data_IF_784898796106
#
_entry.id   IF_784898796106
#
_cell.length_a   1.000
_cell.length_b   1.000
_cell.length_c   1.000
_cell.angle_alpha   90.00
_cell.angle_beta   90.00
_cell.angle_gamma   90.00
#
_symmetry.space_group_name_H-M   'P 1'
#
loop_
_entity.id
_entity.type
_entity.pdbx_description
1 polymer ?
#
# COMPACT_ATOMS: atom_id res chain seq x y z
N UNK A 1 17.77 5.17 -21.68
CA UNK A 1 17.45 4.72 -20.46
C UNK A 1 17.84 3.65 -20.19
N UNK A 2 18.17 2.75 -19.14
CA UNK A 2 17.94 1.29 -18.72
C UNK A 2 16.87 0.89 -18.00
N UNK A 3 15.79 0.39 -18.30
CA UNK A 3 14.54 0.30 -17.26
C UNK A 3 15.14 -1.43 -16.69
N UNK A 4 16.19 -2.05 -17.00
CA UNK A 4 16.17 -3.58 -16.04
C UNK A 4 17.19 -2.58 -14.74
N UNK A 5 16.21 -3.86 -13.68
CA UNK A 5 16.40 -4.01 -12.10
C UNK A 5 18.71 -4.34 -12.08
N UNK A 6 19.42 -3.53 -10.86
CA UNK A 6 20.39 -4.11 -10.72
C UNK A 6 20.44 -5.01 -10.19
N UNK A 7 21.36 -5.62 -9.86
CA UNK A 7 21.48 -6.84 -9.48
C UNK A 7 21.09 -6.97 -7.62
N UNK A 8 21.58 -5.75 -7.35
CA UNK A 8 21.49 -5.32 -5.79
C UNK A 8 19.20 -5.18 -5.87
N UNK A 9 18.91 -4.45 -7.08
CA UNK A 9 17.45 -4.44 -7.19
C UNK A 9 16.77 -5.77 -7.13
N UNK A 10 17.49 -7.00 -7.87
CA UNK A 10 16.76 -7.79 -8.24
C UNK A 10 17.08 -9.21 -6.48
N UNK A 11 17.79 -8.61 -5.93
CA UNK A 11 18.04 -9.47 -4.97
C UNK A 11 16.78 -8.99 -3.79
N UNK A 12 16.91 -8.07 -4.29
CA UNK A 12 15.53 -7.42 -3.10
C UNK A 12 14.47 -8.08 -3.54
N UNK A 13 14.25 -8.17 -5.07
CA UNK A 13 12.86 -8.47 -5.02
C UNK A 13 12.88 -9.91 -5.02
N UNK A 14 13.71 -10.44 -5.55
CA UNK A 14 13.68 -11.75 -5.04
C UNK A 14 13.52 -12.79 -3.37
N UNK A 15 14.09 -12.12 -2.51
CA UNK A 15 14.23 -12.50 -1.62
C UNK A 15 12.31 -11.68 -0.94
N UNK A 16 11.96 -10.40 -1.22
CA UNK A 16 10.86 -10.14 -1.11
C UNK A 16 10.05 -11.20 -1.21
N UNK A 17 9.62 -11.71 -2.50
CA UNK A 17 9.18 -12.93 -3.57
C UNK A 17 9.29 -14.67 -2.35
N UNK A 18 10.81 -14.45 -2.18
CA UNK A 18 10.86 -15.75 -1.50
C UNK A 18 10.05 -15.82 -0.41
N UNK A 19 10.48 -14.76 0.50
CA UNK A 19 9.51 -14.70 1.79
C UNK A 19 7.65 -14.51 1.61
N UNK A 20 7.72 -14.13 0.75
CA UNK A 20 5.86 -13.89 0.64
C UNK A 20 5.30 -15.62 0.11
N UNK A 21 6.29 -16.08 -0.62
CA UNK A 21 5.93 -17.04 -1.03
C UNK A 21 5.69 -18.44 -0.25
N UNK A 22 6.85 -18.18 0.37
CA UNK A 22 6.52 -18.85 1.96
C UNK A 22 5.73 -18.84 2.86
N UNK A 23 5.76 -17.48 3.23
CA UNK A 23 4.61 -16.90 4.16
C UNK A 23 3.43 -16.71 4.46
N UNK A 24 3.06 -16.37 2.89
CA UNK A 24 1.60 -15.45 2.49
C UNK A 24 1.49 -16.31 0.91
N UNK A 25 0.97 -17.58 1.13
CA UNK A 25 0.49 -17.77 -0.10
C UNK A 25 -0.98 -17.32 -0.81
N UNK A 26 -0.70 -16.69 -1.94
CA UNK A 26 -2.16 -16.27 -2.85
C UNK A 26 -3.19 -17.21 -2.87
N UNK A 27 -2.51 -18.58 -3.01
CA UNK A 27 -3.75 -19.72 -3.61
C UNK A 27 -4.27 -20.46 -2.57
N UNK A 28 -3.59 -20.18 -1.04
CA UNK A 28 -4.39 -20.34 -0.20
C UNK A 28 -5.30 -19.67 0.42
N UNK A 29 -6.61 -20.17 1.07
CA UNK A 29 -7.81 -19.54 1.23
C UNK A 29 -7.44 -18.25 2.73
N UNK A 30 -7.72 -17.46 3.21
CA UNK A 30 -8.11 -16.94 3.59
C UNK A 30 -6.89 -16.28 5.17
N UNK A 31 -6.20 -15.94 4.25
CA UNK A 31 -5.01 -14.60 5.13
C UNK A 31 -5.67 -13.54 4.93
N UNK A 32 -5.73 -13.26 6.27
CA UNK A 32 -5.97 -11.34 6.52
C UNK A 32 -4.66 -10.97 6.13
N UNK A 33 -4.99 -9.55 7.45
CA UNK A 33 -3.63 -9.10 7.54
C UNK A 33 -2.59 -9.66 8.04
N UNK A 34 -1.20 -9.49 7.30
CA UNK A 34 0.02 -9.95 7.87
C UNK A 34 -0.09 -9.85 9.31
N UNK A 35 0.44 -11.21 9.79
CA UNK A 35 0.16 -11.29 11.61
C UNK A 35 1.76 -10.14 12.08
N UNK A 36 1.69 -10.04 13.11
CA UNK A 36 2.61 -9.49 13.84
C UNK A 36 4.18 -10.29 13.69
N UNK A 37 4.19 -11.37 13.95
CA UNK A 37 5.38 -11.51 13.74
C UNK A 37 6.08 -12.05 12.02
N UNK A 38 5.18 -11.85 11.25
CA UNK A 38 5.49 -11.84 9.81
C UNK A 38 6.05 -10.33 9.53
N UNK A 39 5.47 -9.42 10.30
CA UNK A 39 5.91 -8.27 9.75
C UNK A 39 6.93 -7.88 10.48
N UNK A 40 7.14 -8.64 11.89
CA UNK A 40 8.57 -8.39 12.23
C UNK A 40 9.48 -8.99 11.61
N UNK A 41 9.60 -10.34 10.94
CA UNK A 41 10.36 -11.17 10.54
C UNK A 41 10.62 -10.40 8.99
N UNK A 42 9.79 -9.47 8.04
CA UNK A 42 10.24 -8.31 7.32
C UNK A 42 10.71 -7.18 7.74
N UNK A 43 10.89 -6.41 9.12
CA UNK A 43 11.98 -6.00 9.59
C UNK A 43 13.58 -6.57 10.03
N UNK A 44 13.39 -8.16 10.43
CA UNK A 44 14.35 -8.77 10.62
C UNK A 44 15.16 -8.93 9.06
N UNK A 45 14.53 -8.98 8.23
CA UNK A 45 15.39 -9.22 7.23
C UNK A 45 15.69 -7.97 6.39
N UNK A 46 15.58 -7.03 6.85
CA UNK A 46 16.06 -5.71 7.00
C UNK A 46 15.22 -4.58 5.97
N UNK A 47 13.78 -4.92 5.55
CA UNK A 47 13.28 -4.28 4.69
C UNK A 47 12.94 -2.95 5.09
N UNK A 48 12.65 -3.22 6.26
CA UNK A 48 12.60 -1.26 6.63
C UNK A 48 13.51 -0.51 6.66
N UNK A 49 14.43 -0.72 7.22
CA UNK A 49 15.62 -0.35 7.06
C UNK A 49 15.77 0.08 5.55
N UNK A 50 16.16 -0.55 4.74
CA UNK A 50 16.20 -0.39 3.24
C UNK A 50 15.28 1.11 2.96
N UNK A 51 13.72 0.55 3.49
CA UNK A 51 12.84 2.05 2.96
C UNK A 51 12.77 3.37 4.05
N UNK A 52 13.94 3.30 5.02
CA UNK A 52 13.91 4.26 5.96
C UNK A 52 15.00 5.16 5.32
N UNK A 53 15.17 6.60 6.03
CA UNK A 53 16.27 7.42 5.03
C UNK A 53 17.80 7.15 6.06
N UNK A 54 18.45 7.15 5.31
CA UNK A 54 20.07 6.93 6.23
C UNK A 54 19.99 8.14 7.49
N UNK A 55 19.58 9.55 7.42
CA UNK A 55 19.53 10.15 8.58
C UNK A 55 18.69 9.39 9.65
N UNK A 56 17.83 8.64 9.60
CA UNK A 56 17.13 8.31 10.73
C UNK A 56 17.57 6.69 10.55
N UNK A 57 18.95 6.42 10.47
CA UNK A 57 19.11 5.25 10.50
C UNK A 57 19.29 3.72 9.83
N UNK A 58 18.41 4.53 8.28
CA UNK A 58 18.12 3.46 7.72
C UNK A 58 19.11 3.27 6.53
N UNK A 59 18.58 2.35 5.56
CA UNK A 59 19.82 2.26 4.28
C UNK A 59 19.53 3.26 3.04
N UNK A 60 18.72 4.01 3.10
CA UNK A 60 18.16 5.23 2.24
C UNK A 60 17.85 5.02 0.86
N UNK A 61 17.41 3.61 0.83
CA UNK A 61 16.39 3.33 -0.68
C UNK A 61 15.43 4.15 -1.03
N UNK A 62 15.37 4.30 -2.22
CA UNK A 62 14.40 5.26 -2.74
C UNK A 62 13.14 5.05 -3.73
N UNK A 63 12.69 5.12 -4.29
CA UNK A 63 11.30 5.11 -5.33
C UNK A 63 11.15 3.80 -5.80
N UNK A 64 12.77 3.61 -6.10
CA UNK A 64 12.68 2.31 -7.19
C UNK A 64 12.79 1.23 -5.94
N UNK A 65 13.04 0.99 -4.77
CA UNK A 65 12.80 -0.24 -3.90
C UNK A 65 11.51 0.02 -3.37
N UNK A 66 11.29 1.43 -3.32
CA UNK A 66 9.51 1.30 -2.75
C UNK A 66 8.76 0.64 -3.83
N UNK A 67 8.93 0.61 -5.12
CA UNK A 67 8.17 0.09 -6.38
C UNK A 67 8.41 -1.23 -5.89
N UNK A 68 9.70 -1.52 -6.21
CA UNK A 68 10.39 -3.28 -6.20
C UNK A 68 9.41 -4.00 -5.13
N UNK A 69 9.43 -3.56 -3.86
CA UNK A 69 8.93 -3.86 -2.77
C UNK A 69 7.28 -3.97 -2.67
N UNK A 70 6.44 -3.05 -3.34
CA UNK A 70 5.52 -3.13 -3.22
C UNK A 70 4.70 -3.86 -4.11
N UNK A 71 5.02 -4.29 -5.51
CA UNK A 71 4.97 -4.73 -6.35
C UNK A 71 4.79 -6.08 -6.14
N UNK A 72 5.83 -6.57 -5.14
CA UNK A 72 6.00 -8.17 -4.90
C UNK A 72 4.74 -8.15 -4.19
N UNK A 73 4.20 -7.14 -2.57
CA UNK A 73 3.11 -7.24 -2.02
C UNK A 73 2.03 -7.51 -2.34
N UNK A 74 2.01 -6.69 -3.85
CA UNK A 74 0.83 -6.75 -4.30
C UNK A 74 0.27 -7.81 -5.36
N UNK A 75 1.29 -8.20 -5.65
CA UNK A 75 1.53 -9.67 -6.34
C UNK A 75 0.91 -10.75 -5.30
N UNK A 76 1.57 -11.00 -4.22
CA UNK A 76 0.87 -12.27 -2.89
C UNK A 76 -0.12 -11.61 -2.45
N UNK A 77 -0.51 -10.26 -3.26
CA UNK A 77 -2.05 -9.71 -2.45
C UNK A 77 -2.00 -9.19 -1.08
N UNK A 78 -0.77 -9.55 -0.39
CA UNK A 78 -0.60 -8.93 1.07
C UNK A 78 -1.06 -7.88 1.45
N UNK A 79 -2.19 -8.06 3.00
CA UNK A 79 -2.17 -7.05 3.73
C UNK A 79 -1.25 -6.60 4.31
N UNK A 80 -0.85 -5.08 4.58
CA UNK A 80 0.39 -5.03 5.00
C UNK A 80 0.14 -3.26 5.75
N UNK A 81 0.76 -2.75 6.51
CA UNK A 81 0.74 -1.23 6.99
C UNK A 81 1.93 -0.34 6.02
N UNK A 82 2.43 -1.20 5.28
CA UNK A 82 3.85 -0.27 4.58
C UNK A 82 4.01 0.83 4.73
N UNK A 83 2.63 1.59 3.44
CA UNK A 83 2.66 2.65 3.07
C UNK A 83 2.54 3.62 3.88
N UNK A 84 1.28 3.35 5.00
CA UNK A 84 1.38 4.10 5.83
C UNK A 84 2.39 3.83 7.45
N UNK A 85 2.75 2.96 7.63
CA UNK A 85 3.47 3.13 8.84
C UNK A 85 5.09 3.14 8.75
N UNK A 86 5.50 2.79 7.51
CA UNK A 86 7.26 2.71 7.18
C UNK A 86 7.18 4.91 6.63
N UNK A 87 6.47 4.63 5.21
CA UNK A 87 6.64 5.71 4.27
C UNK A 87 6.03 6.42 4.37
N UNK A 88 5.03 6.78 5.56
CA UNK A 88 4.35 7.87 5.72
C UNK A 88 5.01 8.31 6.86
N UNK A 89 4.82 7.24 8.19
CA UNK A 89 4.93 7.67 10.01
C UNK A 89 6.20 7.59 9.68
N UNK A 90 7.02 6.65 9.38
CA UNK A 90 8.60 6.23 9.36
C UNK A 90 9.25 7.76 9.24
N UNK A 91 8.73 8.18 8.11
CA UNK A 91 9.74 9.48 7.63
C UNK A 91 9.15 10.65 8.11
N UNK A 92 8.18 11.03 8.58
CA UNK A 92 6.97 11.77 9.27
C UNK A 92 8.05 11.88 10.73
N UNK A 93 8.55 10.70 11.57
CA UNK A 93 9.07 10.97 12.57
C UNK A 93 10.92 10.97 12.35
N UNK A 94 11.63 10.72 11.27
CA UNK A 94 12.76 10.48 10.84
C UNK A 94 13.84 11.62 11.21
N UNK A 95 12.92 13.07 10.88
CA UNK A 95 13.61 14.45 11.25
C UNK A 95 13.43 15.25 12.61
N UNK A 96 12.55 14.32 13.18
CA UNK A 96 12.41 14.50 15.08
C UNK A 96 13.23 13.78 16.00
N UNK A 97 13.08 14.58 17.13
CA UNK A 97 13.07 13.69 18.13
C UNK A 97 12.65 12.24 18.43
N UNK A 98 11.70 12.33 18.07
CA UNK A 98 10.55 11.05 18.25
C UNK A 98 11.35 9.99 17.00
N UNK A 99 12.50 10.12 16.44
CA UNK A 99 12.79 9.14 15.51
C UNK A 99 13.87 8.51 17.03
N UNK A 100 14.37 8.78 18.25
CA UNK A 100 14.92 8.12 18.85
C UNK A 100 14.63 6.70 20.01
N UNK A 101 13.23 7.62 20.08
CA UNK A 101 11.87 6.86 20.47
C UNK A 101 11.22 5.57 19.67
N UNK A 102 11.24 5.73 18.50
CA UNK A 102 10.31 4.99 17.49
C UNK A 102 11.26 4.48 16.51
N UNK A 103 11.91 4.78 15.98
CA UNK A 103 12.44 4.65 14.52
C UNK A 103 13.44 3.61 14.65
N UNK A 104 14.07 2.70 15.49
CA UNK A 104 14.53 1.55 15.58
C UNK A 104 13.33 0.26 15.79
N UNK A 105 12.21 0.95 16.42
CA UNK A 105 11.62 -0.19 16.95
C UNK A 105 10.43 -0.30 15.89
N UNK A 106 10.44 0.62 14.52
CA UNK A 106 9.77 0.52 13.39
C UNK A 106 10.73 -0.22 12.30
N UNK A 107 11.99 -0.03 12.23
CA UNK A 107 12.57 -0.81 11.63
C UNK A 107 13.22 -1.91 11.60
N UNK A 108 12.75 -2.54 13.08
CA UNK A 108 12.61 -3.95 13.06
C UNK A 108 11.08 -4.73 13.54
N UNK A 109 9.91 -3.86 13.35
CA UNK A 109 8.73 -4.21 12.86
C UNK A 109 7.93 -4.62 14.50
N UNK A 110 9.03 -4.16 15.52
CA UNK A 110 8.42 -4.12 16.95
C UNK A 110 7.21 -3.01 17.17
N UNK A 111 6.75 -2.40 16.83
CA UNK A 111 6.13 -0.96 16.78
C UNK A 111 5.92 -0.70 15.76
N UNK A 112 4.24 -0.31 15.40
CA UNK A 112 3.45 0.47 14.46
C UNK A 112 2.75 1.81 14.84
N UNK A 113 2.66 2.60 14.27
CA UNK A 113 2.63 3.64 13.86
C UNK A 113 1.62 3.87 12.55
N UNK A 114 0.45 4.57 13.28
CA UNK A 114 -0.76 4.72 12.04
C UNK A 114 -1.32 6.03 12.05
N UNK A 115 -1.20 6.26 10.73
CA UNK A 115 -1.30 7.54 9.91
C UNK A 115 -3.09 7.76 10.13
N UNK A 116 -3.07 9.49 11.05
CA UNK A 116 -4.59 9.72 11.25
C UNK A 116 -4.56 10.82 10.91
N UNK A 117 -4.87 11.50 9.53
CA UNK A 117 -5.19 12.26 9.38
C UNK A 117 -6.99 13.21 9.82
N UNK A 118 -7.16 14.39 10.29
CA UNK A 118 -7.71 15.38 11.08
C UNK A 118 -7.81 15.70 12.90
N UNK A 119 -8.70 16.52 13.12
CA UNK A 119 -8.14 17.09 14.63
C UNK A 119 -7.67 18.11 14.26
N UNK A 120 -7.73 18.68 15.40
CA UNK A 120 -7.33 20.60 15.41
C UNK A 120 -6.82 20.58 17.00
N UNK A 121 -5.47 21.53 17.23
CA UNK A 121 -4.97 22.04 17.95
C UNK A 121 -6.15 23.18 19.05
N UNK A 122 -6.78 22.65 20.10
CA UNK A 122 -7.01 23.75 20.79
C UNK A 122 -6.95 23.52 22.35
N UNK A 123 -6.20 24.88 22.71
CA UNK A 123 -5.72 25.30 24.16
C UNK A 123 -4.72 24.31 24.37
N UNK A 124 -3.41 24.05 23.47
CA UNK A 124 -2.64 23.18 23.11
C UNK A 124 -2.58 21.47 23.32
N UNK A 125 -3.52 21.51 22.94
CA UNK A 125 -4.16 19.71 23.15
C UNK A 125 -5.23 19.46 21.78
N UNK A 126 -4.85 18.46 21.16
CA UNK A 126 -5.75 17.67 19.87
C UNK A 126 -7.06 17.55 20.45
N UNK A 127 -7.76 17.89 19.55
CA UNK A 127 -9.10 16.94 19.53
C UNK A 127 -9.53 17.00 18.09
N UNK A 128 -10.47 16.00 18.17
CA UNK A 128 -11.13 15.61 17.11
C UNK A 128 -11.05 14.11 16.70
N UNK A 129 -11.60 13.96 15.45
CA UNK A 129 -11.22 12.58 14.94
C UNK A 129 -10.54 11.88 13.27
N UNK A 130 -10.23 10.97 13.29
CA UNK A 130 -9.96 10.60 12.26
C UNK A 130 -11.22 9.19 11.80
N UNK A 131 -11.49 9.11 10.52
CA UNK A 131 -12.74 8.28 10.18
C UNK A 131 -12.36 7.05 10.02
N UNK A 132 -11.02 6.75 9.29
CA UNK A 132 -10.89 5.29 8.88
C UNK A 132 -8.94 5.51 8.97
N UNK A 133 -8.78 4.68 10.25
CA UNK A 133 -7.41 4.92 10.19
C UNK A 133 -6.72 3.43 10.09
N UNK A 134 -5.90 3.14 9.25
CA UNK A 134 -5.55 1.90 9.05
C UNK A 134 -4.63 1.58 9.73
N UNK A 135 -4.65 0.20 10.30
CA UNK A 135 -4.21 -0.71 11.72
C UNK A 135 -4.39 0.28 12.87
N UNK A 136 -5.07 1.35 12.62
CA UNK A 136 -4.75 2.29 14.18
C UNK A 136 -5.84 1.13 15.48
N UNK A 137 -6.01 0.19 14.63
CA UNK A 137 -6.13 -0.58 16.71
C UNK A 137 -5.53 -0.88 17.02
N UNK A 138 -4.14 -1.53 16.50
CA UNK A 138 -2.74 -2.05 16.94
C UNK A 138 -1.90 -1.08 17.03
N UNK A 139 -1.95 0.53 16.93
CA UNK A 139 -0.76 1.27 16.77
C UNK A 139 -0.57 1.69 18.30
N UNK A 140 0.94 1.46 18.43
CA UNK A 140 1.62 1.77 19.60
C UNK A 140 1.53 3.63 19.54
N UNK A 141 1.70 4.10 18.56
CA UNK A 141 1.22 5.73 18.90
C UNK A 141 0.41 6.20 16.88
N UNK A 142 0.10 7.07 17.01
CA UNK A 142 -0.57 7.75 16.06
C UNK A 142 0.91 9.59 15.32
N UNK A 143 0.69 9.31 13.91
CA UNK A 143 1.28 10.65 13.66
C UNK A 143 -0.18 10.93 12.82
N UNK A 144 -0.49 12.22 13.27
CA UNK A 144 -1.79 13.13 13.03
C UNK A 144 -1.12 14.30 12.24
N UNK A 145 -1.77 14.03 11.07
CA UNK A 145 -2.21 15.98 10.19
C UNK A 145 -3.06 16.60 10.53
N UNK A 146 -2.90 17.16 11.20
CA UNK A 146 -4.46 18.22 11.90
C UNK A 146 -4.73 18.97 10.31
N UNK A 147 -6.11 19.69 10.75
CA UNK A 147 -6.69 20.53 9.96
C UNK A 147 -5.98 21.57 9.02
N UNK A 148 -5.07 22.16 9.90
CA UNK A 148 -4.05 23.16 9.63
C UNK A 148 -2.76 22.73 8.69
N UNK A 149 -2.67 21.34 8.36
CA UNK A 149 -1.40 20.81 7.77
C UNK A 149 -0.74 20.49 9.27
N UNK A 150 -0.56 20.76 10.52
CA UNK A 150 1.03 20.23 11.27
C UNK A 150 0.90 18.78 11.43
N UNK A 151 2.20 18.26 11.36
CA UNK A 151 1.82 17.03 11.85
C UNK A 151 2.27 16.88 13.52
N UNK A 152 1.51 16.11 13.92
CA UNK A 152 1.72 16.11 16.05
C UNK A 152 2.46 14.52 15.61
N UNK A 153 2.83 13.74 17.17
CA UNK A 153 2.87 12.36 17.55
C UNK A 153 1.79 12.11 18.44
N UNK A 154 1.03 11.61 18.88
CA UNK A 154 0.08 10.72 19.86
C UNK A 154 0.66 9.88 20.32
N UNK A 155 0.84 9.40 21.67
CA UNK A 155 1.11 7.89 22.14
C UNK A 155 -0.81 7.59 21.78
N UNK A 156 -0.56 6.52 21.47
CA UNK A 156 -1.49 5.07 21.45
C UNK A 156 -2.22 5.34 22.49
N UNK A 157 -1.39 5.24 23.75
CA UNK A 157 -1.77 4.89 25.47
C UNK A 157 -2.74 5.75 26.00
N UNK A 158 -3.10 7.01 25.36
CA UNK A 158 -2.94 8.59 25.89
C UNK A 158 -4.61 7.90 26.36
N UNK A 159 -4.83 8.34 27.41
CA UNK A 159 -6.23 8.25 27.98
C UNK A 159 -7.47 8.80 27.50
N UNK A 160 -7.25 9.38 26.25
CA UNK A 160 -8.12 10.45 25.73
C UNK A 160 -8.21 9.90 23.86
N UNK A 161 -7.60 9.09 23.69
CA UNK A 161 -7.44 8.41 22.41
C UNK A 161 -8.70 7.30 22.43
N UNK A 162 -9.00 7.35 21.80
CA UNK A 162 -10.54 6.05 21.76
C UNK A 162 -10.79 5.28 20.29
N UNK A 163 -10.64 4.42 20.49
CA UNK A 163 -10.65 3.33 19.36
C UNK A 163 -11.80 2.79 18.80
N UNK A 164 -12.84 2.87 17.56
CA UNK A 164 -13.54 1.55 17.54
C UNK A 164 -13.51 0.74 16.12
N UNK A 165 -13.55 0.01 16.57
CA UNK A 165 -13.00 -1.05 15.16
C UNK A 165 -13.92 -0.42 13.67
N UNK A 166 -13.30 -0.60 12.96
CA UNK A 166 -13.87 -0.75 11.40
C UNK A 166 -13.63 -2.18 10.01
N UNK A 167 -14.02 -2.93 10.32
CA UNK A 167 -13.53 -3.75 9.26
C UNK A 167 -13.74 -3.52 7.92
N UNK A 168 -12.33 -3.56 6.92
CA UNK A 168 -12.64 -2.65 5.62
C UNK A 168 -13.18 -3.83 4.81
N UNK A 169 -13.69 -3.44 3.36
CA UNK A 169 -13.92 -4.56 2.02
C UNK A 169 -12.81 -5.45 1.97
N UNK A 170 -11.56 -5.44 2.45
CA UNK A 170 -10.42 -6.57 1.65
C UNK A 170 -10.31 -7.64 3.27
N UNK A 171 -10.86 -7.29 3.85
CA UNK A 171 -10.69 -7.85 5.43
C UNK A 171 -9.76 -7.65 6.43
N UNK A 172 -9.24 -6.17 6.20
CA UNK A 172 -8.19 -6.42 7.25
C UNK A 172 -9.18 -4.90 8.42
N UNK A 173 -8.77 -4.30 9.19
CA UNK A 173 -8.96 -3.71 10.41
C UNK A 173 -8.58 -2.32 10.12
N UNK A 174 -9.35 -1.58 10.41
CA UNK A 174 -8.99 -0.25 10.68
C UNK A 174 -9.68 0.65 12.02
N UNK A 175 -9.25 1.62 12.52
CA UNK A 175 -9.99 2.33 13.55
C UNK A 175 -10.74 3.34 12.92
N UNK A 176 -11.97 4.16 13.66
CA UNK A 176 -12.06 5.35 13.51
C UNK A 176 -11.51 5.81 15.08
N UNK A 177 -10.95 6.71 15.13
CA UNK A 177 -9.69 7.17 16.36
C UNK A 177 -10.42 8.53 16.65
N UNK A 178 -10.49 8.65 17.75
CA UNK A 178 -11.52 9.86 18.20
C UNK A 178 -10.02 10.63 19.42
N UNK A 179 -9.60 11.77 19.40
CA UNK A 179 -8.71 12.33 20.06
C UNK A 179 -9.96 13.50 21.24
N UNK A 180 -9.75 13.12 22.19
CA UNK A 180 -10.52 13.85 23.24
C UNK A 180 -9.44 14.72 24.42
N UNK A 181 -9.26 15.57 23.84
CA UNK A 181 -7.88 16.56 24.65
C UNK A 181 -6.07 15.95 24.77
N UNK A 182 -6.01 15.31 23.75
CA UNK A 182 -4.87 14.39 24.00
C UNK A 182 -3.88 15.50 24.17
N UNK A 183 -2.40 14.55 24.89
CA UNK A 183 -1.38 15.34 24.43
C UNK A 183 -0.17 14.98 23.40
N UNK A 184 -0.28 15.85 22.46
CA UNK A 184 0.16 15.55 20.97
C UNK A 184 1.54 16.29 20.85
N UNK A 185 2.51 15.99 20.47
CA UNK A 185 4.19 16.34 20.60
C UNK A 185 4.52 16.80 19.22
N UNK A 186 4.55 17.95 18.29
CA UNK A 186 4.74 18.69 17.36
C UNK A 186 6.20 17.79 16.64
N UNK A 187 5.79 17.27 15.39
CA UNK A 187 6.80 17.02 14.35
C UNK A 187 7.16 17.77 13.86
N UNK A 188 8.50 18.56 13.37
CA UNK A 188 9.02 19.39 12.73
C UNK A 188 9.56 18.32 11.26
N UNK A 189 9.14 18.02 10.57
CA UNK A 189 9.05 17.80 8.74
C UNK A 189 9.41 18.80 8.19
N UNK A 190 10.91 18.65 7.82
CA UNK A 190 11.62 19.70 6.30
C UNK A 190 10.59 19.66 5.54
N UNK A 191 11.00 21.19 4.95
CA UNK A 191 9.86 21.76 3.64
C UNK A 191 9.98 20.25 2.67
N UNK A 192 8.83 19.81 1.72
CA UNK A 192 9.34 18.95 0.56
C UNK A 192 8.99 17.68 1.39
N UNK A 193 9.90 17.38 2.61
CA UNK A 193 9.97 16.04 2.93
C UNK A 193 8.95 15.57 3.11
N UNK A 194 7.74 15.67 3.64
CA UNK A 194 6.27 15.49 3.73
C UNK A 194 5.61 14.97 2.66
N UNK A 195 5.52 15.96 1.46
CA UNK A 195 5.13 15.64 0.40
C UNK A 195 5.74 14.90 -0.41
N UNK A 196 7.18 14.76 -0.29
CA UNK A 196 7.66 13.45 -0.69
C UNK A 196 7.64 12.00 0.11
N UNK A 197 7.09 12.13 1.05
CA UNK A 197 6.57 10.61 2.55
C UNK A 197 5.10 10.22 1.49
N UNK A 198 4.47 11.47 1.27
CA UNK A 198 3.32 11.11 0.82
C UNK A 198 3.02 10.84 -0.93
N UNK A 199 4.04 11.03 -1.36
CA UNK A 199 4.19 10.73 -2.89
C UNK A 199 4.97 9.45 -3.11
N UNK A 200 5.90 9.03 -1.90
CA UNK A 200 6.56 7.27 -2.00
C UNK A 200 5.47 6.38 -1.27
N UNK A 201 4.20 6.96 0.16
CA UNK A 201 3.39 6.56 0.36
C UNK A 201 1.98 6.19 -1.25
N UNK A 202 1.71 7.01 -1.92
CA UNK A 202 1.45 6.58 -3.07
C UNK A 202 1.79 5.84 -4.39
N UNK A 203 3.00 6.14 -4.42
CA UNK A 203 3.97 4.95 -5.12
C UNK A 203 3.60 3.60 -4.89
N UNK A 204 3.95 3.61 -3.47
CA UNK A 204 3.62 2.24 -2.82
C UNK A 204 1.86 1.64 -3.26
N UNK A 205 1.21 2.43 -3.07
CA UNK A 205 -0.06 1.64 -3.34
C UNK A 205 -0.26 0.88 -4.56
N UNK A 206 0.35 2.34 -5.97
CA UNK A 206 0.06 1.68 -7.38
C UNK A 206 0.98 1.21 -7.72
N UNK A 207 2.16 0.23 -6.82
CA UNK A 207 3.09 -0.26 -7.15
C UNK A 207 2.27 -2.27 -6.67
N UNK A 208 1.68 -2.23 -5.36
CA UNK A 208 0.83 -2.67 -4.65
C UNK A 208 -0.36 -3.50 -6.04
N UNK A 209 -0.83 -2.03 -6.43
CA UNK A 209 -1.90 -1.75 -7.30
C UNK A 209 -1.84 -2.81 -9.03
N UNK A 210 -0.56 -2.57 -9.30
CA UNK A 210 -0.09 -3.18 -10.62
C UNK A 210 0.78 -4.43 -10.05
N UNK A 211 0.89 -4.99 -9.37
CA UNK A 211 1.37 -6.55 -8.52
C UNK A 211 0.10 -7.30 -8.41
N UNK A 212 -1.19 -6.87 -8.23
CA UNK A 212 -2.05 -7.46 -7.70
C UNK A 212 -2.72 -7.88 -9.25
N UNK A 213 -2.64 -6.47 -10.18
CA UNK A 213 -3.08 -6.94 -11.74
C UNK A 213 -2.50 -8.01 -12.18
N UNK A 214 -0.57 -8.46 -12.16
CA UNK A 214 -0.29 -9.00 -12.47
C UNK A 214 -0.69 -10.50 -12.28
N UNK A 215 -0.74 -10.66 -10.92
CA UNK A 215 -0.91 -11.83 -10.19
C UNK A 215 -2.47 -12.38 -10.77
N UNK A 216 -3.72 -11.68 -10.37
CA UNK A 216 -5.18 -11.77 -11.45
C UNK A 216 -4.88 -12.07 -12.66
N UNK A 217 -4.25 -11.71 -13.42
CA UNK A 217 -3.82 -12.12 -14.90
C UNK A 217 -3.37 -13.28 -15.14
N UNK A 218 -2.21 -13.63 -14.68
CA UNK A 218 -1.60 -14.55 -14.55
C UNK A 218 -2.47 -16.36 -14.24
N UNK A 219 -3.57 -15.50 -12.56
CA UNK A 219 -4.50 -16.44 -12.32
C UNK A 219 -5.80 -16.90 -13.29
N UNK A 220 -5.60 -16.00 -13.93
CA UNK A 220 -7.05 -16.05 -14.60
C UNK A 220 -6.52 -16.30 -16.14
N UNK A 221 -5.61 -16.61 -16.70
CA UNK A 221 -5.06 -17.17 -18.10
C UNK A 221 -4.73 -18.53 -17.70
N UNK A 222 -4.24 -18.88 -16.16
CA UNK A 222 -4.31 -20.34 -16.17
C UNK A 222 -5.43 -21.43 -15.55
N UNK A 223 -6.40 -20.39 -15.68
CA UNK A 223 -8.07 -20.77 -15.32
C UNK A 223 -8.36 -20.93 -16.33
N UNK A 224 -8.30 -20.08 -17.06
CA UNK A 224 -9.47 -20.38 -18.55
C UNK A 224 -8.48 -21.01 -19.66
N UNK A 225 -7.13 -21.58 -19.56
CA UNK A 225 -6.51 -22.60 -19.98
C UNK A 225 -7.10 -24.14 -19.84
N UNK A 226 -7.09 -24.10 -18.55
CA UNK A 226 -7.93 -25.60 -17.84
C UNK A 226 -9.09 -25.69 -17.51
N UNK A 227 -10.04 -24.36 -17.90
CA UNK A 227 -11.69 -25.01 -17.73
C UNK A 227 -11.75 -25.23 -19.17
N UNK A 228 -12.85 -26.07 -19.32
CA UNK A 228 -13.46 -26.56 -20.36
C UNK A 228 -15.48 -26.62 -20.14
N UNK A 229 -15.61 -25.86 -21.54
CA UNK A 229 -17.16 -26.17 -21.65
C UNK A 229 -17.31 -25.70 -23.27
N UNK A 230 -18.68 -26.74 -23.52
CA UNK A 230 -18.20 -26.43 -25.04
C UNK A 230 -17.56 -27.98 -25.50
N UNK A 231 -17.25 -28.31 -24.89
CA UNK A 231 -16.07 -29.23 -25.47
C UNK A 231 -15.04 -29.04 -25.72
N UNK A 232 -14.56 -28.14 -25.24
CA UNK A 232 -13.17 -27.46 -25.21
C UNK A 232 -12.70 -26.36 -24.14
N UNK A 233 -11.23 -26.33 -24.06
CA UNK A 233 -11.12 -25.25 -22.96
C UNK A 233 -11.55 -23.77 -23.80
N UNK A 234 -12.15 -23.43 -22.27
CA UNK A 234 -12.55 -21.61 -23.05
C UNK A 234 -11.52 -20.44 -23.46
N UNK A 235 -10.34 -20.64 -23.24
CA UNK A 235 -9.57 -19.71 -23.66
C UNK A 235 -9.42 -20.46 -25.51
N UNK A 236 -10.24 -21.13 -26.21
CA UNK A 236 -10.07 -21.28 -27.44
C UNK A 236 -10.98 -20.09 -28.17
N UNK A 237 -12.09 -20.10 -27.19
CA UNK A 237 -13.43 -18.55 -27.59
C UNK A 237 -12.50 -16.87 -27.50
N UNK A 238 -12.52 -16.72 -29.08
CA UNK A 238 -11.95 -15.47 -29.44
C UNK A 238 -12.74 -14.22 -28.58
N UNK A 239 -13.82 -14.67 -27.91
CA UNK A 239 -14.34 -13.02 -26.90
C UNK A 239 -13.47 -13.79 -25.15
N UNK A 240 -12.87 -14.56 -24.93
CA UNK A 240 -11.98 -15.09 -24.26
C UNK A 240 -10.78 -14.76 -24.14
N UNK A 241 -10.06 -14.97 -25.18
CA UNK A 241 -8.82 -13.96 -25.69
C UNK A 241 -9.06 -12.69 -25.67
N UNK A 242 -9.90 -12.39 -26.47
CA UNK A 242 -10.02 -10.56 -26.54
C UNK A 242 -10.13 -9.81 -24.81
N UNK A 243 -11.01 -10.51 -24.27
CA UNK A 243 -10.99 -10.28 -22.62
C UNK A 243 -9.06 -10.33 -22.07
N UNK A 244 -8.26 -11.42 -21.92
CA UNK A 244 -7.25 -11.93 -21.45
C UNK A 244 -6.12 -10.47 -22.09
N UNK A 245 -6.57 -10.26 -23.36
CA UNK A 245 -5.50 -9.25 -23.97
C UNK A 245 -5.93 -7.59 -23.61
N UNK A 246 -7.14 -7.45 -23.54
CA UNK A 246 -7.45 -6.27 -22.61
C UNK A 246 -6.73 -6.32 -21.50
N UNK A 247 -6.92 -7.03 -20.64
CA UNK A 247 -6.68 -7.28 -19.27
C UNK A 247 -4.65 -6.87 -19.46
N UNK A 248 -3.93 -7.58 -20.18
CA UNK A 248 -2.94 -7.61 -20.19
C UNK A 248 -2.55 -5.94 -20.85
N UNK A 249 -2.95 -5.47 -21.80
CA UNK A 249 -3.31 -4.16 -22.19
C UNK A 249 -3.32 -2.85 -20.82
N UNK A 250 -4.20 -2.95 -19.97
CA UNK A 250 -4.08 -2.41 -19.05
C UNK A 250 -2.98 -2.88 -18.03
N UNK A 251 -2.36 -3.69 -17.97
CA UNK A 251 -1.25 -4.27 -16.83
C UNK A 251 0.15 -3.51 -17.38
N UNK A 252 0.36 -4.11 -18.81
CA UNK A 252 1.27 -3.03 -19.35
C UNK A 252 1.54 -1.37 -19.30
N UNK A 253 0.34 -0.59 -19.48
CA UNK A 253 0.21 1.01 -19.62
C UNK A 253 0.52 1.24 -18.29
N UNK A 254 -0.35 0.03 -17.20
CA UNK A 254 -0.37 0.29 -15.66
C UNK A 254 1.20 0.31 -15.48
N UNK A 255 2.23 -0.78 -15.62
CA UNK A 255 3.73 -0.89 -15.59
C UNK A 255 4.30 0.51 -16.27
N UNK A 256 4.37 1.06 -17.22
CA UNK A 256 5.03 2.41 -17.93
C UNK A 256 4.52 3.11 -17.05
N UNK A 257 3.35 3.55 -16.71
CA UNK A 257 3.25 4.73 -15.71
C UNK A 257 3.43 4.56 -14.18
N UNK A 258 3.78 3.40 -13.57
CA UNK A 258 4.76 3.10 -12.46
C UNK A 258 6.16 3.09 -12.46
N UNK A 259 6.56 2.59 -13.49
CA UNK A 259 8.10 3.02 -13.75
C UNK A 259 8.49 4.15 -14.28
N UNK A 260 7.48 5.19 -14.67
CA UNK A 260 7.73 6.56 -15.29
C UNK A 260 7.52 7.24 -13.55
N UNK A 261 6.63 6.97 -12.70
CA UNK A 261 6.81 7.71 -11.09
C UNK A 261 7.92 7.12 -10.43
N UNK A 262 8.30 5.69 -10.28
CA UNK A 262 9.30 5.46 -9.63
C UNK A 262 10.99 5.84 -10.35
N UNK A 263 10.74 6.02 -11.42
CA UNK A 263 12.15 6.84 -11.94
C UNK A 263 12.28 8.33 -12.44
N UNK A 264 11.04 8.84 -11.60
CA UNK A 264 11.46 10.68 -11.49
C UNK A 264 11.83 10.85 -10.56
N UNK A 265 12.74 11.98 -10.91
CA UNK A 265 13.41 12.71 -9.97
C UNK A 265 12.41 13.39 -8.70
N UNK A 266 13.01 13.60 -7.86
CA UNK A 266 12.17 14.40 -6.44
C UNK A 266 10.87 15.41 -6.51
N UNK A 267 11.78 16.39 -7.92
CA UNK A 267 10.79 17.30 -7.54
C UNK A 267 9.76 17.06 -8.61
N UNK A 268 9.88 15.79 -9.41
CA UNK A 268 8.79 15.67 -10.54
C UNK A 268 8.01 14.63 -9.84
N UNK A 269 8.14 13.42 -8.79
CA UNK A 269 7.96 12.68 -8.55
C UNK A 269 6.44 12.98 -7.76
N UNK A 270 5.94 13.86 -7.40
CA UNK A 270 4.48 14.40 -6.96
C UNK A 270 3.70 13.93 -8.13
N UNK A 271 4.44 15.31 -8.66
CA UNK A 271 3.13 15.07 -10.51
C UNK A 271 2.88 13.77 -11.11
N UNK A 272 4.37 12.81 -11.04
CA UNK A 272 4.14 11.49 -12.13
C UNK A 272 3.29 10.39 -11.21
N UNK A 273 3.82 10.53 -9.57
CA UNK A 273 2.84 9.02 -8.72
C UNK A 273 1.14 10.03 -8.98
N UNK A 274 1.00 11.47 -9.23
CA UNK A 274 -0.70 11.33 -9.29
C UNK A 274 -1.03 11.05 -10.47
N UNK A 275 -0.05 11.27 -11.65
CA UNK A 275 -0.72 10.42 -13.07
C UNK A 275 -1.38 9.28 -12.88
N UNK A 276 -0.05 8.53 -12.32
CA UNK A 276 -0.04 7.20 -12.29
C UNK A 276 -1.14 6.82 -11.33
N UNK A 277 -1.41 7.61 -10.07
CA UNK A 277 -2.70 7.13 -9.19
C UNK A 277 -3.84 7.45 -10.32
N UNK A 278 -4.10 8.58 -10.88
CA UNK A 278 -5.20 9.26 -11.90
C UNK A 278 -5.94 7.82 -12.98
N UNK A 279 -4.75 6.89 -13.04
CA UNK A 279 -5.23 6.24 -14.14
C UNK A 279 -5.09 4.59 -13.62
N UNK A 280 -4.19 3.97 -12.51
CA UNK A 280 -3.49 2.61 -12.68
C UNK A 280 -5.03 2.40 -11.18
N UNK A 281 -5.82 2.77 -10.41
CA UNK A 281 -7.18 2.25 -9.73
C UNK A 281 -7.85 2.16 -10.79
N UNK A 282 -8.52 3.06 -11.62
CA UNK A 282 -9.80 2.66 -12.28
C UNK A 282 -9.19 1.21 -13.58
N UNK A 283 -7.70 1.23 -14.07
CA UNK A 283 -7.65 0.00 -14.80
C UNK A 283 -7.40 -1.03 -13.94
N UNK A 284 -6.71 -1.11 -12.13
CA UNK A 284 -6.97 -2.60 -12.02
C UNK A 284 -8.51 -2.28 -11.59
N UNK A 285 -9.30 -1.88 -11.19
CA UNK A 285 -10.21 -2.13 -10.84
C UNK A 285 -10.96 -2.75 -12.55
N UNK A 286 -11.13 -2.33 -13.22
CA UNK A 286 -11.37 -2.75 -14.48
C UNK A 286 -11.01 -4.13 -14.88
N UNK A 287 -9.62 -4.95 -14.33
CA UNK A 287 -8.65 -5.97 -14.76
C UNK A 287 -9.60 -7.21 -13.24
N UNK A 288 -9.25 -6.51 -12.39
CA UNK A 288 -10.34 -7.29 -11.35
C UNK A 288 -11.44 -8.10 -11.42
N UNK A 289 -12.72 -6.72 -12.10
CA UNK A 289 -13.77 -7.58 -12.63
C UNK A 289 -13.81 -8.28 -13.29
N UNK A 290 -13.05 -8.23 -14.77
CA UNK A 290 -12.75 -9.15 -15.53
C UNK A 290 -12.04 -10.08 -14.94
N UNK A 291 -11.43 -10.44 -14.37
CA UNK A 291 -11.31 -11.88 -13.55
C UNK A 291 -12.30 -12.22 -13.33
N UNK A 292 -12.95 -11.71 -12.51
CA UNK A 292 -13.93 -12.40 -11.72
C UNK A 292 -14.97 -12.60 -12.89
N UNK A 293 -15.32 -12.26 -13.27
CA UNK A 293 -16.32 -12.31 -14.73
C UNK A 293 -15.40 -13.66 -15.44
N UNK A 294 -14.14 -13.92 -15.46
CA UNK A 294 -13.77 -14.83 -16.43
C UNK A 294 -14.20 -16.35 -15.42
N UNK A 295 -13.77 -16.29 -14.47
CA UNK A 295 -13.86 -17.33 -13.53
C UNK A 295 -15.56 -17.50 -13.33
N UNK A 296 -16.36 -16.42 -13.62
CA UNK A 296 -17.92 -16.96 -13.38
C UNK A 296 -18.05 -16.92 -11.55
N UNK A 297 -19.18 -17.77 -11.24
CA UNK A 297 -19.43 -18.12 -10.11
C UNK A 297 -18.15 -17.95 -9.11
N UNK A 298 -17.11 -19.17 -9.68
CA UNK A 298 -15.69 -19.38 -8.68
C UNK A 298 -15.44 -18.01 -8.46
N UNK A 299 -15.61 -17.11 -9.09
CA UNK A 299 -14.83 -15.46 -8.56
C UNK A 299 -15.81 -14.83 -8.08
N UNK A 300 -17.00 -14.94 -7.18
CA UNK A 300 -17.20 -14.45 -5.99
C UNK A 300 -17.22 -15.36 -5.27
N UNK A 301 -16.49 -16.64 -4.85
CA UNK A 301 -16.53 -17.55 -3.97
C UNK A 301 -14.90 -17.07 -2.93
N UNK A 302 -14.32 -17.24 -1.92
CA UNK A 302 -13.33 -17.34 -1.10
C UNK A 302 -12.43 -18.22 -1.25
N UNK A 303 -13.24 -19.32 -2.57
CA UNK A 303 -12.18 -20.78 -2.74
C UNK A 303 -11.10 -20.35 -3.44
N UNK A 304 -11.41 -19.35 -4.10
CA UNK A 304 -10.42 -18.71 -5.00
C UNK A 304 -9.46 -17.04 -4.99
N UNK A 305 -8.37 -16.97 -4.63
CA UNK A 305 -7.85 -15.85 -4.44
C UNK A 305 -8.38 -14.48 -5.26
N UNK A 306 -9.29 -14.98 -6.30
CA UNK A 306 -9.53 -13.85 -7.16
C UNK A 306 -10.73 -13.08 -6.55
N UNK A 307 -12.10 -13.51 -5.96
CA UNK A 307 -12.85 -12.53 -4.94
C UNK A 307 -11.71 -11.82 -3.76
N UNK A 308 -11.25 -12.10 -3.07
CA UNK A 308 -9.68 -11.56 -2.35
C UNK A 308 -9.31 -10.78 -2.86
N UNK A 309 -8.46 -10.68 -4.04
CA UNK A 309 -7.42 -9.50 -4.62
C UNK A 309 -8.39 -8.47 -6.00
N UNK A 310 -9.92 -8.70 -6.46
CA UNK A 310 -10.60 -8.07 -6.37
C UNK A 310 -11.10 -6.79 -4.87
N UNK A 311 -11.11 -7.27 -3.86
CA UNK A 311 -11.66 -6.55 -2.59
C UNK A 311 -10.46 -6.02 -2.60
N UNK A 312 -9.15 -6.73 -2.28
CA UNK A 312 -7.87 -5.79 -2.57
C UNK A 312 -7.85 -4.44 -3.35
N UNK A 313 -7.98 -5.06 -4.53
CA UNK A 313 -8.14 -3.88 -5.37
C UNK A 313 -8.77 -2.15 -5.57
N UNK A 314 -10.34 -2.96 -5.01
CA UNK A 314 -11.15 -2.15 -4.48
C UNK A 314 -10.76 -0.87 -3.35
N UNK A 315 -9.60 -1.32 -2.03
CA UNK A 315 -9.17 -0.77 -1.28
C UNK A 315 -8.57 0.01 -1.59
N UNK A 316 -7.34 -0.49 -2.25
CA UNK A 316 -6.10 0.47 -2.79
C UNK A 316 -6.61 1.37 -3.27
N UNK A 317 -7.29 1.18 -4.30
CA UNK A 317 -7.92 1.91 -5.67
C UNK A 317 -8.79 3.31 -4.98
N UNK A 318 -8.95 3.21 -4.02
CA UNK A 318 -9.86 4.53 -3.07
C UNK A 318 -9.01 5.03 -1.55
N UNK A 319 -7.81 4.50 -1.07
CA UNK A 319 -6.63 5.01 -0.51
C UNK A 319 -6.54 6.55 -0.84
N UNK A 320 -6.52 7.19 0.21
CA UNK A 320 -6.18 8.98 0.26
C UNK A 320 -6.96 9.39 -1.15
N UNK A 321 -7.97 9.37 -1.54
CA UNK A 321 -9.27 10.05 -2.55
C UNK A 321 -8.64 9.12 -3.74
N UNK A 322 -7.45 8.57 -4.08
CA UNK A 322 -7.68 7.40 -5.35
C UNK A 322 -7.82 8.61 -6.27
N UNK A 323 -7.95 7.78 -7.67
CA UNK A 323 -8.12 8.57 -8.92
C UNK A 323 -8.77 9.29 -9.18
N UNK A 324 -9.91 9.75 -8.45
CA UNK A 324 -10.48 10.97 -8.37
C UNK A 324 -9.88 12.06 -7.88
N UNK A 325 -9.34 12.01 -6.33
CA UNK A 325 -8.09 13.06 -6.13
C UNK A 325 -7.21 13.32 -6.94
N UNK A 326 -6.53 12.48 -7.92
CA UNK A 326 -5.30 12.28 -8.17
C UNK A 326 -5.81 13.22 -9.33
N UNK A 327 -7.18 12.79 -10.10
CA UNK A 327 -7.32 13.61 -11.37
C UNK A 327 -7.71 15.29 -11.12
N UNK A 328 -8.69 15.66 -10.07
CA UNK A 328 -8.84 16.74 -9.70
C UNK A 328 -7.08 17.75 -9.44
N UNK A 329 -6.46 17.00 -8.34
CA UNK A 329 -5.23 17.49 -8.83
C UNK A 329 -4.04 17.57 -9.57
N UNK A 330 -4.37 17.33 -10.91
CA UNK A 330 -4.32 17.33 -12.16
C UNK A 330 -4.43 17.94 -12.99
N UNK A 331 -5.85 18.70 -12.62
CA UNK A 331 -6.57 19.70 -13.24
C UNK A 331 -6.40 21.15 -12.73
N UNK A 332 -5.99 21.48 -11.23
CA UNK A 332 -5.54 22.42 -10.49
C UNK A 332 -3.96 23.29 -10.92
#
# INVERSE_FOLDING_TARGET
MNLALSDEQAMVRDMVRRFLADRYDATTMAKGPMSPDDWRALGELGLFALLTPEQAGGLGGGAAEVMIVSEEMGRALAITPLAEAILLCGRAIAGSAAAEEWGDRLMQGDALLAFAPGGALVDGRLRGSAAIVRDGMDAAAFVVETEAGALMLVDGQDSGVRRTPVRLVDGSMAAHVRFDAVQAQPLTVPAGMWAEAQALAGLSIVAELVGAMASLLDLTVDYVRQRHQFGKPIASFQVVQHRCARMYTWLEQSRSLLLKAALAEEEARVRAVTAARAYIGDAALKLAEEAVQLHGGMGVTDELAIGRGLRRVLLLSRLHGGGIAARAALAA
#
